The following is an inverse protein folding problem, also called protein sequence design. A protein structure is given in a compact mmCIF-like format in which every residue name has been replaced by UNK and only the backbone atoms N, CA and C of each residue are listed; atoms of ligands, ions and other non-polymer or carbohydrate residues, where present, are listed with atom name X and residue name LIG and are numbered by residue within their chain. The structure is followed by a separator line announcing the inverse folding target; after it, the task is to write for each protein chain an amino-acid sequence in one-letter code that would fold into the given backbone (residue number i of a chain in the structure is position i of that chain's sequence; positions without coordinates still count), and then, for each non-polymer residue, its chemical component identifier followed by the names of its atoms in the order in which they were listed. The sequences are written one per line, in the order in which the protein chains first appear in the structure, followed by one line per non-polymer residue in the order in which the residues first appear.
data_IF_848021058593
#
_entry.id   IF_848021058593
#
_cell.length_a   1.000
_cell.length_b   1.000
_cell.length_c   1.000
_cell.angle_alpha   90.00
_cell.angle_beta   90.00
_cell.angle_gamma   90.00
#
_symmetry.space_group_name_H-M   'P 1'
#
loop_
_entity.id
_entity.type
_entity.pdbx_description
1 polymer ?
#
# COMPACT_ATOMS: atom_id res chain seq x y z
N UNK A 1 -16.97 35.18 24.51
CA UNK A 1 -16.67 34.58 23.11
C UNK A 1 -15.64 33.59 22.96
N UNK A 2 -15.95 32.37 23.00
CA UNK A 2 -14.85 31.14 22.82
C UNK A 2 -14.58 31.34 21.63
N UNK A 3 -13.33 31.39 21.27
CA UNK A 3 -13.09 30.81 19.92
C UNK A 3 -12.02 29.45 20.07
N UNK A 4 -12.97 28.71 19.76
CA UNK A 4 -12.46 27.29 19.36
C UNK A 4 -11.63 27.62 18.17
N UNK A 5 -10.69 27.67 18.85
CA UNK A 5 -9.64 26.91 17.38
C UNK A 5 -9.54 25.72 16.73
N UNK A 6 -10.56 25.76 15.54
CA UNK A 6 -10.38 24.54 14.97
C UNK A 6 -8.92 24.30 14.10
N UNK A 7 -8.55 23.66 15.52
CA UNK A 7 -7.39 22.68 15.38
C UNK A 7 -7.29 21.61 14.36
N UNK A 8 -7.04 21.57 12.94
CA UNK A 8 -6.64 20.58 11.79
C UNK A 8 -5.95 19.55 12.74
N UNK A 9 -6.89 18.22 12.48
CA UNK A 9 -6.24 17.10 12.94
C UNK A 9 -4.80 16.67 12.46
N UNK A 10 -4.30 16.37 12.88
CA UNK A 10 -2.68 16.16 12.94
C UNK A 10 -2.49 14.35 12.31
N UNK A 11 -2.08 14.50 11.31
CA UNK A 11 -2.46 12.80 10.87
C UNK A 11 -0.73 12.69 10.27
N UNK A 12 -0.39 11.02 11.08
CA UNK A 12 0.87 10.60 10.75
C UNK A 12 1.00 9.50 9.36
N UNK A 13 1.28 10.08 8.57
CA UNK A 13 1.15 8.90 7.14
C UNK A 13 2.57 8.31 7.05
N UNK A 14 3.57 7.57 7.31
CA UNK A 14 4.74 6.50 7.43
C UNK A 14 4.78 5.56 5.99
N UNK A 15 5.49 5.65 5.01
CA UNK A 15 5.49 5.51 3.49
C UNK A 15 5.33 6.40 2.61
N UNK A 16 5.26 7.38 3.14
CA UNK A 16 4.83 8.65 2.51
C UNK A 16 5.02 9.05 1.01
N UNK A 17 6.44 8.63 0.67
CA UNK A 17 6.99 8.14 -0.68
C UNK A 17 6.49 7.46 -1.71
N UNK A 18 5.95 6.26 -0.81
CA UNK A 18 6.09 5.29 -1.69
C UNK A 18 4.15 5.21 -2.12
N UNK A 19 4.11 4.25 -3.13
CA UNK A 19 2.52 4.73 -3.80
C UNK A 19 1.40 4.84 -3.27
N UNK A 20 0.99 3.77 -2.21
CA UNK A 20 0.16 3.98 -1.62
C UNK A 20 0.31 5.62 -1.29
N UNK A 21 1.03 5.79 0.12
CA UNK A 21 1.76 6.67 0.77
C UNK A 21 1.46 8.16 0.38
N UNK A 22 1.92 8.20 -0.73
CA UNK A 22 1.89 9.55 -1.40
C UNK A 22 0.36 9.89 -1.53
N UNK A 23 -0.74 9.33 -2.53
CA UNK A 23 -1.20 9.16 -3.03
C UNK A 23 -2.15 9.70 -1.60
N UNK A 24 -2.55 8.91 -0.60
CA UNK A 24 -3.34 9.28 0.87
C UNK A 24 -2.61 10.58 1.28
N UNK A 25 -1.56 10.56 1.46
CA UNK A 25 -1.27 12.23 1.79
C UNK A 25 -1.67 13.25 1.36
N UNK A 26 -1.68 13.28 -0.25
CA UNK A 26 -2.23 14.53 -1.23
C UNK A 26 -3.72 14.41 -0.82
N UNK A 27 -4.43 13.07 -0.37
CA UNK A 27 -5.72 13.37 -0.30
C UNK A 27 -6.11 13.70 0.83
N UNK A 28 -5.34 13.50 1.79
CA UNK A 28 -5.65 14.23 3.06
C UNK A 28 -5.08 15.42 3.21
N UNK A 29 -4.30 15.97 3.02
CA UNK A 29 -4.12 17.53 2.82
C UNK A 29 -5.08 18.59 2.30
N UNK A 30 -5.72 17.66 0.83
CA UNK A 30 -6.59 18.50 0.17
C UNK A 30 -8.04 18.30 1.06
N UNK A 31 -8.16 17.42 1.94
CA UNK A 31 -9.44 17.19 2.93
C UNK A 31 -9.21 18.11 4.29
N UNK A 32 -8.05 19.15 4.07
CA UNK A 32 -7.42 20.31 5.13
C UNK A 32 -7.03 19.51 6.68
N UNK A 33 -6.71 18.34 6.42
CA UNK A 33 -5.63 17.43 7.29
C UNK A 33 -4.33 18.16 7.32
N UNK A 34 -3.85 18.47 8.84
CA UNK A 34 -1.93 18.71 8.69
C UNK A 34 -1.22 17.20 8.79
N UNK A 35 -1.10 16.64 7.50
CA UNK A 35 -0.24 15.49 7.41
C UNK A 35 1.40 15.59 7.32
N UNK A 36 2.20 14.98 8.16
CA UNK A 36 3.66 14.27 8.72
C UNK A 36 3.60 13.07 7.97
N UNK A 37 4.63 12.96 6.97
CA UNK A 37 4.57 12.21 6.11
C UNK A 37 5.94 11.79 6.42
N UNK A 38 6.73 10.20 6.60
CA UNK A 38 7.89 10.05 6.73
C UNK A 38 8.34 8.53 5.86
N UNK A 39 9.49 8.52 5.28
CA UNK A 39 9.85 7.55 4.46
C UNK A 39 11.21 7.21 4.16
N UNK A 40 11.81 6.15 4.39
CA UNK A 40 14.02 6.32 4.46
C UNK A 40 14.14 6.56 2.85
N UNK A 41 13.38 6.62 1.49
CA UNK A 41 13.62 6.79 0.47
C UNK A 41 14.80 5.54 -0.02
N UNK A 42 14.38 4.41 0.17
CA UNK A 42 15.64 3.19 -0.08
C UNK A 42 15.34 3.06 -1.38
N UNK A 43 16.73 2.18 -1.85
CA UNK A 43 16.43 2.34 -3.04
C UNK A 43 15.88 0.42 -3.83
N UNK A 44 15.08 -0.39 -2.69
CA UNK A 44 14.20 -0.95 -3.38
C UNK A 44 13.94 -0.88 -4.89
N UNK A 45 13.50 0.05 -5.27
CA UNK A 45 13.22 1.01 -6.76
C UNK A 45 14.06 2.22 -6.63
N UNK A 46 14.47 3.09 -8.24
CA UNK A 46 14.42 4.09 -7.91
C UNK A 46 13.85 5.17 -6.96
N UNK A 47 14.75 5.65 -6.51
CA UNK A 47 14.43 6.95 -5.83
C UNK A 47 14.26 8.31 -6.30
N UNK A 48 13.79 8.27 -7.41
CA UNK A 48 13.62 9.25 -8.26
C UNK A 48 12.26 9.46 -8.81
N UNK A 49 11.69 8.20 -8.50
CA UNK A 49 10.09 7.91 -8.45
C UNK A 49 9.56 8.52 -7.35
N UNK A 50 10.40 8.11 -5.94
CA UNK A 50 9.92 8.48 -4.43
C UNK A 50 9.84 10.17 -4.42
N UNK A 51 10.91 10.82 -4.67
CA UNK A 51 10.87 12.25 -4.76
C UNK A 51 9.39 12.91 -5.60
N UNK A 52 9.98 12.40 -7.07
CA UNK A 52 9.13 13.09 -7.75
C UNK A 52 7.16 13.10 -7.03
N UNK A 53 7.23 11.71 -6.80
CA UNK A 53 5.61 11.95 -5.53
C UNK A 53 5.50 12.76 -4.67
N UNK A 54 7.09 13.13 -3.79
CA UNK A 54 6.96 13.69 -2.84
C UNK A 54 7.09 15.42 -3.53
N UNK A 55 7.55 15.73 -4.67
CA UNK A 55 7.81 17.25 -5.46
C UNK A 55 6.23 17.49 -5.28
N UNK A 56 5.39 16.37 -5.86
CA UNK A 56 3.80 16.88 -6.35
C UNK A 56 3.19 17.29 -4.65
N UNK A 57 3.60 17.08 -3.49
CA UNK A 57 3.27 17.61 -2.28
C UNK A 57 3.97 18.71 -1.74
N UNK A 58 4.77 19.32 -2.20
CA UNK A 58 5.86 20.18 -1.59
C UNK A 58 5.06 21.50 -1.31
N UNK A 59 4.30 21.23 -2.34
CA UNK A 59 3.15 22.84 -2.69
C UNK A 59 2.34 22.86 -1.53
N UNK A 60 2.31 22.19 -0.39
CA UNK A 60 1.15 22.17 0.20
C UNK A 60 1.45 22.44 1.53
N UNK A 61 0.79 23.59 1.96
CA UNK A 61 1.12 24.40 3.52
C UNK A 61 0.96 22.96 4.34
N UNK A 62 0.24 21.91 4.27
CA UNK A 62 -0.71 21.07 5.24
C UNK A 62 0.20 19.91 5.05
N UNK A 63 1.38 20.00 4.04
CA UNK A 63 1.79 18.63 4.49
C UNK A 63 3.69 19.12 4.69
N UNK A 64 4.15 18.03 5.63
CA UNK A 64 5.53 18.20 6.13
C UNK A 64 6.32 16.37 6.49
N UNK A 65 7.60 16.60 5.60
CA UNK A 65 8.21 15.59 5.67
C UNK A 65 9.34 15.25 6.50
N UNK A 66 9.67 14.40 6.72
CA UNK A 66 11.16 13.83 6.95
C UNK A 66 11.49 12.50 6.31
N UNK A 67 12.92 12.11 6.22
CA UNK A 67 13.65 11.68 5.48
C UNK A 67 14.27 10.51 6.80
N UNK A 68 13.37 9.61 7.30
CA UNK A 68 13.60 9.20 8.19
C UNK A 68 13.55 7.15 8.00
N UNK A 69 13.46 6.58 8.77
CA UNK A 69 13.44 4.73 8.72
C UNK A 69 12.59 4.44 10.06
N UNK A 70 11.62 3.99 10.11
CA UNK A 70 10.78 3.63 11.06
C UNK A 70 11.69 2.20 11.74
N UNK A 71 12.42 1.84 11.17
CA UNK A 71 13.39 1.03 12.38
C UNK A 71 14.55 1.71 13.26
N UNK A 72 14.30 2.68 13.21
CA UNK A 72 14.96 3.88 14.03
C UNK A 72 14.36 4.22 15.56
N UNK A 73 14.29 3.28 16.49
CA UNK A 73 14.02 3.54 17.71
C UNK A 73 14.30 5.36 18.20
N UNK A 74 15.15 5.64 18.15
CA UNK A 74 15.19 6.77 19.17
C UNK A 74 14.81 8.22 18.00
N UNK A 75 14.26 7.87 16.95
CA UNK A 75 13.77 9.28 16.19
C UNK A 75 12.42 8.96 16.13
N UNK A 76 11.67 7.32 15.92
CA UNK A 76 10.29 7.42 16.17
C UNK A 76 10.11 7.92 17.15
N UNK A 77 10.67 7.69 18.48
CA UNK A 77 10.16 7.96 19.71
C UNK A 77 10.26 9.56 19.78
N UNK A 78 11.25 10.19 19.50
CA UNK A 78 11.20 11.56 19.36
C UNK A 78 10.08 12.25 18.34
N UNK A 79 9.39 11.42 17.23
CA UNK A 79 8.77 11.71 16.53
C UNK A 79 7.46 12.01 16.69
N UNK A 80 6.94 10.68 17.84
CA UNK A 80 5.56 11.07 18.47
C UNK A 80 5.39 11.90 19.29
N UNK A 81 6.65 11.78 20.16
CA UNK A 81 6.52 12.38 21.60
C UNK A 81 6.49 14.20 21.27
N UNK A 82 6.73 14.57 19.89
CA UNK A 82 6.72 15.90 19.57
C UNK A 82 5.61 15.99 18.55
N UNK A 83 4.63 14.70 17.79
CA UNK A 83 3.94 15.19 16.53
C UNK A 83 2.66 15.15 17.54
N UNK A 84 2.04 14.66 18.32
CA UNK A 84 0.38 14.90 18.73
C UNK A 84 -0.65 15.14 17.93
N UNK A 85 -0.34 13.56 17.64
CA UNK A 85 -1.53 12.81 16.02
C UNK A 85 -2.26 12.05 16.60
N UNK A 86 -3.58 12.74 15.58
CA UNK A 86 -4.87 12.13 16.27
C UNK A 86 -4.96 10.86 15.28
N UNK A 87 -4.40 10.76 14.31
CA UNK A 87 -4.05 9.13 14.08
C UNK A 87 -3.07 8.92 13.16
N UNK A 88 -3.08 7.91 13.37
CA UNK A 88 -1.67 7.68 12.64
C UNK A 88 -1.94 6.22 11.12
N UNK A 89 -1.60 6.16 10.35
CA UNK A 89 -1.77 5.46 8.86
C UNK A 89 -0.28 4.90 8.66
N UNK A 90 -0.35 3.51 8.81
CA UNK A 90 0.95 3.22 8.54
C UNK A 90 1.36 2.30 7.56
N UNK A 91 1.86 2.72 6.67
CA UNK A 91 1.97 2.14 4.70
C UNK A 91 3.11 2.02 4.80
N UNK A 92 4.62 2.40 5.75
CA UNK A 92 5.44 1.78 5.83
C UNK A 92 5.94 0.65 5.49
N UNK A 93 7.09 -0.32 4.84
CA UNK A 93 6.83 -1.71 4.57
C UNK A 93 8.08 -2.00 3.53
N UNK A 94 8.92 -3.30 3.64
CA UNK A 94 9.31 -3.00 2.84
C UNK A 94 8.25 -4.46 1.96
N UNK A 95 7.85 -4.57 0.50
CA UNK A 95 7.06 -5.02 -0.28
C UNK A 95 7.50 -5.88 -1.24
N UNK A 96 6.80 -6.54 -1.92
CA UNK A 96 7.14 -7.78 -2.76
C UNK A 96 7.37 -8.85 -1.78
N UNK A 97 6.85 -10.03 -2.86
CA UNK A 97 6.79 -11.73 -2.38
C UNK A 97 8.05 -11.95 -2.48
N UNK A 98 8.59 -11.68 -4.04
CA UNK A 98 9.82 -12.12 -4.49
C UNK A 98 10.97 -11.79 -4.05
N UNK A 99 10.90 -10.11 -3.34
CA UNK A 99 12.34 -10.06 -3.01
C UNK A 99 12.75 -10.23 -1.52
N UNK A 100 11.54 -10.81 -0.99
CA UNK A 100 11.96 -11.45 0.49
C UNK A 100 12.27 -12.81 0.16
N UNK A 101 12.56 -13.36 -0.93
CA UNK A 101 13.75 -14.74 -0.34
C UNK A 101 14.91 -13.81 -1.14
N UNK A 102 15.08 -12.96 -1.43
CA UNK A 102 16.79 -12.69 -1.58
C UNK A 102 17.30 -11.92 -0.65
N UNK A 103 16.18 -10.89 -0.04
CA UNK A 103 16.61 -9.81 0.82
C UNK A 103 15.94 -10.04 2.52
N UNK A 104 16.04 -11.17 3.27
CA UNK A 104 15.05 -11.55 4.09
C UNK A 104 15.16 -10.42 5.20
N UNK A 105 16.30 -9.90 5.28
CA UNK A 105 16.87 -8.99 7.10
C UNK A 105 15.64 -7.85 6.34
N UNK A 106 15.34 -7.36 5.38
CA UNK A 106 14.88 -6.03 5.16
C UNK A 106 13.70 -5.97 5.51
N UNK A 107 13.05 -7.42 5.30
CA UNK A 107 11.72 -7.85 5.86
C UNK A 107 11.29 -8.17 7.25
N UNK A 108 12.53 -8.18 7.80
CA UNK A 108 12.72 -8.36 9.55
C UNK A 108 12.70 -6.88 9.67
N UNK A 109 13.35 -6.01 9.37
CA UNK A 109 14.04 -4.63 10.11
C UNK A 109 12.84 -3.73 9.71
N UNK A 110 12.14 -3.99 8.29
CA UNK A 110 10.90 -2.66 7.98
C UNK A 110 9.37 -3.35 8.67
N UNK A 111 8.89 -4.70 8.38
CA UNK A 111 7.81 -4.96 8.91
C UNK A 111 7.61 -5.44 10.18
N UNK A 112 8.68 -5.87 11.13
CA UNK A 112 8.92 -6.41 12.57
C UNK A 112 9.05 -5.29 13.66
N UNK A 113 10.63 -4.87 13.01
CA UNK A 113 11.31 -3.51 14.05
C UNK A 113 10.89 -2.32 13.72
N UNK A 114 10.45 -2.53 12.92
CA UNK A 114 9.64 -0.73 11.95
C UNK A 114 8.06 -0.59 12.83
N UNK A 115 8.10 -1.89 12.52
CA UNK A 115 6.32 -1.82 13.03
C UNK A 115 5.92 -2.06 14.64
N UNK A 116 6.83 -2.67 15.07
CA UNK A 116 6.89 -2.09 16.55
C UNK A 116 7.23 -0.97 17.42
N UNK A 117 8.22 -0.03 16.95
CA UNK A 117 8.56 0.92 16.77
C UNK A 117 7.78 1.95 16.82
N UNK A 118 6.56 1.83 15.89
CA UNK A 118 4.64 2.32 15.59
C UNK A 118 4.27 2.07 16.46
N UNK A 119 4.18 0.85 17.23
CA UNK A 119 3.16 0.52 18.15
C UNK A 119 3.59 1.15 19.35
N UNK A 120 4.99 0.85 19.61
CA UNK A 120 5.08 1.31 20.89
C UNK A 120 5.42 3.33 21.31
N UNK A 121 5.27 3.74 19.95
CA UNK A 121 5.01 5.09 19.27
C UNK A 121 3.72 5.44 19.93
N UNK A 122 2.77 4.92 19.33
CA UNK A 122 1.11 5.06 19.68
C UNK A 122 0.96 4.78 21.22
N UNK A 123 1.94 3.38 21.67
CA UNK A 123 1.75 3.62 23.00
C UNK A 123 1.67 4.64 24.17
N UNK A 124 2.86 4.87 23.64
CA UNK A 124 3.62 6.02 25.09
C UNK A 124 2.83 7.53 24.19
N UNK A 125 1.95 7.49 23.25
CA UNK A 125 1.69 8.81 22.78
C UNK A 125 -0.16 8.48 21.97
N UNK A 126 -0.52 8.13 23.07
CA UNK A 126 -2.21 7.37 22.27
C UNK A 126 -2.70 8.57 21.43
N UNK A 127 -2.95 7.74 20.26
CA UNK A 127 -4.03 8.68 19.07
C UNK A 127 -5.30 7.78 18.96
N UNK A 128 -6.03 8.38 18.49
CA UNK A 128 -7.52 7.96 18.12
C UNK A 128 -7.43 6.51 17.53
N UNK A 129 -6.91 6.44 16.62
CA UNK A 129 -6.77 5.42 14.98
C UNK A 129 -5.82 5.11 14.86
N UNK A 130 -5.31 3.88 15.00
CA UNK A 130 -3.80 3.40 14.36
C UNK A 130 -4.51 2.34 12.58
N UNK A 131 -4.66 2.76 11.66
CA UNK A 131 -5.04 2.02 10.43
C UNK A 131 -3.42 1.16 10.04
N UNK A 132 -3.58 0.17 9.91
CA UNK A 132 -1.86 -0.09 9.42
C UNK A 132 -2.23 -1.07 8.10
N UNK A 133 -1.01 -1.14 7.00
CA UNK A 133 -1.02 -2.13 6.06
C UNK A 133 -0.79 -3.73 6.48
N UNK A 134 -1.74 -4.48 6.20
CA UNK A 134 -1.63 -6.01 6.14
C UNK A 134 -1.56 -6.12 4.77
N UNK A 135 -1.73 -7.65 4.13
CA UNK A 135 -2.13 -7.71 2.35
C UNK A 135 -2.72 -9.20 2.61
N UNK A 136 -3.13 -9.38 1.45
CA UNK A 136 -4.00 -10.40 0.87
C UNK A 136 -2.80 -11.66 0.76
N UNK A 137 -1.91 -11.30 0.79
CA UNK A 137 -0.66 -12.57 0.86
C UNK A 137 -0.53 -13.25 2.61
N UNK A 138 -1.20 -12.94 3.52
CA UNK A 138 -1.80 -13.27 4.62
C UNK A 138 -2.55 -14.68 4.66
N UNK A 139 -3.58 -14.50 3.18
CA UNK A 139 -4.05 -15.91 3.20
C UNK A 139 -3.40 -17.37 2.79
N UNK A 140 -2.41 -16.90 2.32
CA UNK A 140 -0.96 -18.03 2.01
C UNK A 140 -1.78 -19.18 0.96
N UNK A 141 -1.49 -20.87 1.49
CA UNK A 141 -2.36 -21.55 0.98
C UNK A 141 -3.49 -22.09 0.71
N UNK A 142 -4.17 -20.83 1.23
CA UNK A 142 -5.91 -20.47 1.25
C UNK A 142 -6.26 -20.73 -0.58
N UNK A 143 -7.25 -21.80 -1.04
CA UNK A 143 -8.09 -21.59 -2.12
C UNK A 143 -8.99 -21.54 -2.32
N UNK A 144 -9.86 -21.35 -1.29
CA UNK A 144 -11.52 -20.68 -1.23
C UNK A 144 -11.67 -19.29 -1.36
N UNK A 145 -12.16 -18.75 -2.64
CA UNK A 145 -11.81 -17.47 -3.05
C UNK A 145 -13.80 -17.21 -2.86
N UNK A 146 -14.62 -16.36 -2.70
CA UNK A 146 -13.41 -14.76 -2.46
C UNK A 146 -12.74 -14.82 -1.13
N UNK A 147 -11.57 -14.40 -0.72
CA UNK A 147 -10.82 -14.05 0.66
C UNK A 147 -11.73 -13.57 1.48
N UNK A 148 -12.25 -14.30 2.51
CA UNK A 148 -12.98 -13.28 3.27
C UNK A 148 -11.97 -13.07 5.14
N UNK A 149 -11.92 -11.97 5.64
CA UNK A 149 -11.39 -11.67 6.55
C UNK A 149 -11.39 -13.03 7.71
N UNK A 150 -12.24 -13.70 7.63
CA UNK A 150 -12.84 -14.95 8.54
C UNK A 150 -11.87 -16.16 7.98
N UNK A 151 -11.27 -16.24 6.60
CA UNK A 151 -10.53 -17.18 6.35
C UNK A 151 -8.93 -17.17 7.15
N UNK A 152 -8.66 -18.54 7.28
CA UNK A 152 -7.23 -18.72 7.96
C UNK A 152 -6.32 -18.11 6.95
N UNK A 153 -5.43 -17.70 8.33
CA UNK A 153 -4.53 -17.44 8.09
C UNK A 153 -2.63 -17.80 8.08
N UNK A 154 -2.94 -18.87 8.66
CA UNK A 154 -1.93 -19.83 9.73
C UNK A 154 -1.00 -19.96 8.48
N UNK A 155 -0.95 -20.55 7.37
CA UNK A 155 -0.30 -21.36 6.15
C UNK A 155 0.35 -20.24 5.16
N UNK A 156 1.17 -19.13 5.79
CA UNK A 156 1.73 -18.25 5.08
C UNK A 156 3.05 -18.42 4.32
N UNK A 157 3.16 -18.49 2.49
CA UNK A 157 3.67 -19.08 1.73
C UNK A 157 4.79 -18.57 1.50
N UNK A 158 5.37 -17.37 2.45
CA UNK A 158 6.73 -16.47 1.81
C UNK A 158 6.96 -15.42 3.04
N UNK A 159 7.63 -15.26 3.23
CA UNK A 159 8.12 -14.16 4.39
C UNK A 159 7.66 -13.14 4.14
N UNK A 160 7.69 -12.46 3.35
CA UNK A 160 6.34 -10.97 3.30
C UNK A 160 4.89 -11.37 4.16
N UNK A 161 4.65 -12.35 3.65
CA UNK A 161 2.96 -13.25 3.77
C UNK A 161 3.37 -13.36 5.76
N UNK A 162 4.67 -13.82 6.05
CA UNK A 162 4.65 -14.23 7.42
C UNK A 162 4.70 -12.78 8.07
N UNK A 163 5.49 -11.81 7.97
CA UNK A 163 6.00 -10.54 8.16
C UNK A 163 4.64 -9.82 8.48
N UNK A 164 3.59 -9.45 7.47
CA UNK A 164 2.42 -9.65 7.72
C UNK A 164 1.48 -9.63 8.29
N UNK A 165 1.44 -11.18 8.39
CA UNK A 165 0.54 -12.07 9.88
C UNK A 165 1.24 -11.73 11.16
N UNK A 166 2.63 -11.86 11.10
CA UNK A 166 3.00 -11.11 12.11
C UNK A 166 2.63 -9.28 12.62
N UNK A 167 2.43 -8.95 11.82
CA UNK A 167 1.70 -7.61 12.43
C UNK A 167 0.56 -7.34 12.42
N UNK A 168 -0.41 -8.73 12.63
CA UNK A 168 -2.08 -8.50 12.52
C UNK A 168 -1.57 -9.13 14.29
N UNK A 169 -0.79 -10.21 14.09
CA UNK A 169 -0.86 -10.65 15.71
C UNK A 169 -0.27 -9.54 16.59
N UNK A 170 0.72 -9.08 16.30
CA UNK A 170 1.26 -7.85 16.67
C UNK A 170 0.31 -6.80 17.78
N UNK A 171 -0.72 -6.39 16.34
CA UNK A 171 -1.71 -4.98 16.45
C UNK A 171 -2.87 -5.98 17.21
N UNK A 172 -3.28 -6.90 17.66
CA UNK A 172 -4.08 -8.26 18.23
C UNK A 172 -3.43 -8.12 19.75
N UNK A 173 -2.14 -7.94 19.88
CA UNK A 173 -1.58 -8.30 21.70
C UNK A 173 -1.32 -6.81 22.08
N UNK A 174 -1.32 -6.03 21.43
CA UNK A 174 -1.01 -4.17 21.65
C UNK A 174 -2.71 -3.31 22.10
N UNK A 175 -3.67 -3.82 20.75
CA UNK A 175 -4.90 -3.64 21.23
C UNK A 175 -5.17 -4.44 22.75
N UNK A 176 -5.12 -5.51 22.53
CA UNK A 176 -5.96 -6.10 24.12
C UNK A 176 -4.99 -5.53 25.51
N UNK A 177 -3.89 -5.36 25.60
CA UNK A 177 -2.84 -5.15 26.58
C UNK A 177 -3.00 -3.76 26.70
N UNK A 178 -3.43 -3.10 25.53
CA UNK A 178 -3.15 -1.15 25.76
C UNK A 178 -4.28 -0.28 25.45
N UNK A 179 -5.41 -0.98 24.90
CA UNK A 179 -6.67 -0.85 24.44
C UNK A 179 -6.72 0.28 22.81
N UNK A 180 -5.35 -0.26 22.57
CA UNK A 180 -5.08 0.63 21.37
C UNK A 180 -6.22 0.93 20.13
N UNK A 181 -7.23 1.39 19.22
CA UNK A 181 -8.08 1.09 18.34
C UNK A 181 -7.33 0.91 17.00
N UNK A 182 -7.04 -0.10 16.60
CA UNK A 182 -6.75 -0.45 15.64
C UNK A 182 -7.49 -1.18 14.41
N UNK A 183 -6.83 -0.87 13.08
CA UNK A 183 -7.56 -1.11 11.67
C UNK A 183 -6.34 -1.93 11.07
N UNK A 184 -6.66 -3.26 11.03
CA UNK A 184 -5.63 -3.12 9.84
C UNK A 184 -6.49 -3.74 8.03
N UNK A 185 -5.42 -3.27 7.54
CA UNK A 185 -5.91 -3.20 6.12
C UNK A 185 -5.29 -4.66 5.01
N UNK A 186 -6.27 -5.51 4.36
CA UNK A 186 -5.69 -6.67 3.84
C UNK A 186 -6.01 -6.14 2.33
N UNK A 187 -4.28 -5.55 1.78
CA UNK A 187 -4.63 -4.72 0.56
C UNK A 187 -4.31 -5.87 -0.51
N UNK A 188 -5.22 -5.96 -1.52
CA UNK A 188 -5.44 -6.30 -2.62
C UNK A 188 -3.68 -6.02 -3.70
N UNK A 189 -4.38 -6.22 -4.93
CA UNK A 189 -3.08 -5.82 -6.16
C UNK A 189 -3.73 -4.24 -6.51
N UNK A 190 -2.41 -3.47 -5.65
CA UNK A 190 -2.90 -1.78 -5.88
C UNK A 190 -2.34 -2.00 -7.51
N UNK A 191 -3.27 -0.89 -8.41
CA UNK A 191 -2.32 -0.07 -9.72
C UNK A 191 -3.15 1.15 -9.39
N UNK A 192 -2.00 1.97 -10.64
CA UNK A 192 -2.89 3.17 -11.03
C UNK A 192 -1.26 4.38 -11.22
N UNK A 193 -1.89 5.69 -11.52
CA UNK A 193 -0.82 6.37 -11.66
C UNK A 193 0.48 6.74 -10.73
N UNK A 194 2.03 7.00 -10.93
CA UNK A 194 2.58 6.46 -9.72
C UNK A 194 3.32 5.09 -9.43
N UNK A 195 2.36 4.44 -9.27
CA UNK A 195 2.26 2.90 -9.43
C UNK A 195 3.94 2.17 -9.18
N UNK A 196 4.18 1.56 -8.37
CA UNK A 196 5.25 0.53 -8.04
C UNK A 196 6.44 -0.31 -9.60
N UNK A 197 7.08 0.29 -9.90
CA UNK A 197 7.71 -0.65 -11.37
C UNK A 197 7.95 -2.32 -11.45
N UNK A 198 7.94 -2.57 -9.63
CA UNK A 198 8.27 -3.67 -10.08
C UNK A 198 6.49 -4.69 -10.07
N UNK A 199 5.67 -4.14 -10.02
CA UNK A 199 4.72 -4.83 -10.21
C UNK A 199 3.62 -4.64 -11.95
N UNK A 200 3.45 -6.11 -11.77
CA UNK A 200 2.98 -6.87 -13.38
C UNK A 200 1.97 -5.36 -14.09
N UNK A 201 1.51 -4.21 -14.14
CA UNK A 201 1.24 -3.63 -15.11
C UNK A 201 2.32 -2.73 -15.59
N UNK A 202 3.02 -2.70 -14.33
CA UNK A 202 4.10 -1.32 -14.55
C UNK A 202 4.98 -2.23 -15.89
N UNK A 203 5.68 -3.27 -15.52
CA UNK A 203 6.08 -4.34 -15.98
C UNK A 203 5.79 -4.69 -17.38
N UNK A 204 4.90 -4.59 -17.65
CA UNK A 204 4.33 -5.31 -19.38
C UNK A 204 4.00 -3.60 -19.82
N UNK A 205 3.44 -2.58 -19.57
CA UNK A 205 3.47 -1.04 -19.86
C UNK A 205 4.68 -0.66 -20.51
N UNK A 206 5.49 -1.07 -19.41
CA UNK A 206 7.47 -0.75 -19.99
C UNK A 206 7.87 -1.64 -21.24
N UNK A 207 7.58 -2.60 -20.70
CA UNK A 207 8.21 -4.05 -21.80
C UNK A 207 7.21 -3.86 -23.27
N UNK A 208 6.00 -3.22 -23.55
CA UNK A 208 5.22 -2.84 -25.00
C UNK A 208 5.96 -1.79 -25.07
N UNK A 209 6.00 -0.88 -24.53
CA UNK A 209 6.73 0.18 -25.21
C UNK A 209 7.91 0.04 -25.68
N UNK A 210 8.53 -0.84 -25.11
CA UNK A 210 10.16 -0.55 -25.85
C UNK A 210 10.15 -2.00 -26.61
N UNK A 211 9.09 -2.63 -27.00
CA UNK A 211 9.28 -3.57 -28.13
C UNK A 211 9.35 -5.23 -27.30
N UNK A 212 9.68 -5.14 -25.93
CA UNK A 212 10.15 -6.74 -25.45
C UNK A 212 9.12 -7.63 -25.24
N UNK A 213 9.30 -8.59 -25.22
CA UNK A 213 8.44 -10.04 -24.76
C UNK A 213 8.32 -9.99 -23.25
N UNK A 214 6.49 -10.19 -23.08
CA UNK A 214 6.18 -10.21 -21.25
C UNK A 214 5.81 -11.33 -21.44
N UNK A 215 5.95 -11.81 -19.99
CA UNK A 215 6.19 -13.08 -19.88
C UNK A 215 5.10 -13.43 -19.01
N UNK A 216 4.11 -14.03 -19.57
CA UNK A 216 2.68 -15.08 -18.46
C UNK A 216 3.18 -16.06 -17.77
N UNK A 217 3.35 -16.28 -16.61
CA UNK A 217 3.41 -17.38 -15.80
C UNK A 217 1.70 -18.28 -15.69
N UNK A 218 2.45 -19.45 -15.49
CA UNK A 218 1.02 -20.40 -15.63
C UNK A 218 0.39 -20.22 -16.47
N UNK A 219 1.03 -20.11 -17.46
CA UNK A 219 0.75 -19.91 -19.22
C UNK A 219 -0.55 -19.19 -19.14
N UNK A 220 -0.41 -18.25 -18.60
CA UNK A 220 -1.16 -16.92 -18.61
C UNK A 220 -2.74 -17.42 -17.79
N UNK A 221 -3.05 -18.30 -17.22
CA UNK A 221 -3.76 -18.78 -16.54
C UNK A 221 -4.03 -18.56 -14.81
N UNK A 222 -3.98 -17.33 -14.71
CA UNK A 222 -4.01 -16.52 -13.32
C UNK A 222 -4.79 -15.43 -13.36
N UNK A 223 -5.53 -14.99 -12.02
CA UNK A 223 -6.54 -14.25 -12.07
C UNK A 223 -6.32 -13.37 -10.60
N UNK A 224 -6.48 -11.89 -10.96
CA UNK A 224 -5.89 -11.31 -9.59
C UNK A 224 -6.89 -10.03 -9.09
N UNK A 225 -7.18 -9.84 -8.19
CA UNK A 225 -7.92 -8.77 -8.11
C UNK A 225 -7.18 -7.25 -8.34
N UNK A 226 -6.89 -6.50 -9.27
CA UNK A 226 -6.68 -5.35 -9.18
C UNK A 226 -8.12 -4.15 -8.92
N UNK A 227 -7.64 -3.38 -8.40
CA UNK A 227 -7.89 -1.97 -7.42
C UNK A 227 -7.27 -0.74 -7.80
N UNK A 228 -8.28 -0.01 -8.50
CA UNK A 228 -7.65 0.95 -8.72
C UNK A 228 -7.16 2.22 -7.16
N UNK A 229 -5.92 2.59 -7.53
CA UNK A 229 -5.63 3.51 -6.22
C UNK A 229 -5.93 4.67 -5.76
N UNK A 230 -7.45 5.18 -6.65
CA UNK A 230 -8.60 6.03 -6.08
C UNK A 230 -9.24 5.19 -5.14
N UNK A 231 -9.85 4.32 -5.87
CA UNK A 231 -10.56 3.73 -4.73
C UNK A 231 -10.27 3.19 -3.44
N UNK A 232 -8.84 2.96 -3.35
CA UNK A 232 -7.92 2.29 -2.49
C UNK A 232 -7.77 3.27 -1.08
N UNK A 233 -7.37 4.70 -1.97
CA UNK A 233 -7.44 5.73 -1.01
C UNK A 233 -8.83 6.47 -0.59
N UNK A 234 -9.91 6.09 -1.32
CA UNK A 234 -11.01 6.33 -0.87
C UNK A 234 -11.58 5.82 0.46
N UNK A 235 -11.30 4.01 0.45
CA UNK A 235 -11.48 3.67 1.59
C UNK A 235 -11.16 3.39 2.65
N UNK A 236 -9.55 4.04 2.54
CA UNK A 236 -9.02 4.28 3.39
C UNK A 236 -9.42 5.72 4.45
N UNK A 237 -9.83 6.55 3.50
CA UNK A 237 -10.51 7.82 3.83
C UNK A 237 -11.60 7.43 4.66
N UNK A 238 -12.18 6.48 4.22
CA UNK A 238 -13.32 6.38 4.96
C UNK A 238 -13.38 5.51 6.30
N UNK A 239 -12.60 4.80 6.59
CA UNK A 239 -11.96 4.17 7.55
C UNK A 239 -11.31 4.51 8.77
N UNK A 240 -10.37 5.47 8.22
CA UNK A 240 -9.97 7.02 9.58
C UNK A 240 -10.71 7.30 10.47
N UNK A 241 -11.66 7.85 10.03
CA UNK A 241 -12.64 8.41 11.26
C UNK A 241 -13.55 7.53 12.00
N UNK A 242 -13.44 6.19 11.73
CA UNK A 242 -13.96 4.87 12.50
C UNK A 242 -13.25 4.16 13.02
N UNK A 243 -12.79 4.53 14.15
CA UNK A 243 -12.01 3.43 15.33
C UNK A 243 -12.98 2.19 15.68
N UNK A 244 -12.21 1.46 15.71
CA UNK A 244 -13.23 0.22 16.20
C UNK A 244 -13.35 0.16 17.82
N UNK A 245 -14.39 -0.33 18.16
CA UNK A 245 -14.93 -0.43 19.89
C UNK A 245 -14.45 -1.63 20.56
N UNK A 246 -13.98 -1.50 21.29
CA UNK A 246 -14.11 -2.83 22.73
C UNK A 246 -15.03 -4.14 21.57
N UNK A 247 -14.71 -5.35 21.74
CA UNK A 247 -15.59 -6.24 21.50
C UNK A 247 -16.79 -6.62 22.97
N UNK A 248 -17.32 -6.19 23.20
CA UNK A 248 -18.35 -6.38 24.24
C UNK A 248 -18.39 -7.97 24.32
N UNK A 249 -18.23 -8.37 23.29
CA UNK A 249 -18.49 -10.68 23.75
C UNK A 249 -17.24 -10.93 23.15
N UNK A 250 -16.76 -11.98 23.85
CA UNK A 250 -15.77 -12.53 23.35
C UNK A 250 -14.74 -12.70 24.52
N UNK A 251 -13.50 -13.40 24.11
CA UNK A 251 -12.77 -14.05 24.81
C UNK A 251 -11.28 -12.85 25.03
N UNK A 252 -11.47 -12.14 24.19
CA UNK A 252 -10.77 -10.57 23.86
C UNK A 252 -11.00 -9.44 23.61
N UNK A 253 -10.57 -8.31 24.55
CA UNK A 253 -11.52 -7.09 24.77
C UNK A 253 -10.35 -5.93 23.77
N UNK A 254 -10.02 -6.71 22.37
CA UNK A 254 -9.35 -5.90 21.77
C UNK A 254 -9.86 -5.36 20.88
N UNK A 255 -9.55 -3.47 20.64
CA UNK A 255 -10.49 -2.96 19.77
C UNK A 255 -9.60 -2.99 18.39
N UNK A 256 -9.67 -4.11 17.64
CA UNK A 256 -8.69 -3.83 16.90
C UNK A 256 -10.10 -5.20 15.62
N UNK A 257 -9.58 -4.21 14.07
CA UNK A 257 -10.19 -4.89 13.35
C UNK A 257 -9.62 -5.33 11.68
N UNK A 258 -10.03 -6.12 11.44
CA UNK A 258 -9.23 -6.41 9.74
C UNK A 258 -10.04 -6.53 8.90
N UNK A 259 -10.06 -5.67 7.52
CA UNK A 259 -10.42 -5.50 6.51
C UNK A 259 -9.78 -6.15 5.67
N UNK A 260 -10.36 -6.42 4.19
CA UNK A 260 -10.12 -6.28 3.22
C UNK A 260 -10.39 -5.04 2.56
N UNK A 261 -9.47 -4.83 1.88
CA UNK A 261 -9.48 -3.70 0.24
C UNK A 261 -9.00 -4.33 -0.72
N UNK A 262 -9.96 -4.24 -1.52
CA UNK A 262 -10.08 -4.85 -3.04
C UNK A 262 -11.23 -4.44 -3.82
N UNK A 263 -10.97 -4.62 -4.79
CA UNK A 263 -12.11 -4.48 -5.83
C UNK A 263 -13.14 -5.78 -6.16
N UNK A 264 -12.72 -6.92 -5.30
CA UNK A 264 -14.03 -8.15 -5.69
C UNK A 264 -14.47 -8.84 -6.77
N UNK A 265 -13.63 -7.74 -7.92
CA UNK A 265 -13.92 -8.21 -9.54
C UNK A 265 -12.19 -8.91 -9.68
N UNK A 266 -11.84 -10.23 -9.96
CA UNK A 266 -10.98 -10.59 -10.44
C UNK A 266 -10.79 -10.65 -12.18
N UNK A 267 -9.74 -10.29 -12.46
CA UNK A 267 -8.77 -10.01 -13.73
C UNK A 267 -8.04 -11.07 -14.25
N UNK A 268 -8.66 -11.70 -15.33
CA UNK A 268 -7.45 -12.92 -15.91
C UNK A 268 -6.37 -12.33 -16.59
N UNK A 269 -5.16 -12.32 -16.36
CA UNK A 269 -3.89 -11.93 -17.09
C UNK A 269 -3.91 -11.79 -18.83
N UNK A 270 -4.99 -12.91 -19.80
CA UNK A 270 -4.95 -12.27 -20.83
C UNK A 270 -5.39 -11.08 -20.88
N UNK A 271 -7.21 -11.13 -20.25
CA UNK A 271 -7.95 -9.38 -20.47
C UNK A 271 -7.25 -8.47 -20.32
N UNK A 272 -6.18 -8.13 -18.80
CA UNK A 272 -5.19 -7.31 -18.76
C UNK A 272 -4.51 -6.99 -19.85
N UNK A 273 -3.75 -7.96 -20.42
CA UNK A 273 -2.68 -7.59 -21.42
C UNK A 273 -3.59 -7.01 -22.52
N UNK A 274 -4.75 -7.41 -22.99
CA UNK A 274 -5.41 -6.89 -24.05
C UNK A 274 -6.02 -5.49 -23.52
N UNK A 275 -6.40 -5.57 -22.45
CA UNK A 275 -6.53 -3.78 -22.02
C UNK A 275 -5.91 -2.89 -21.72
N UNK A 276 -4.46 -3.29 -21.75
CA UNK A 276 -3.16 -2.52 -21.94
C UNK A 276 -2.94 -2.16 -23.18
N UNK A 277 -3.19 -3.19 -24.17
CA UNK A 277 -2.88 -3.36 -26.05
C UNK A 277 -3.56 -2.09 -26.25
N UNK A 278 -4.61 -2.41 -25.79
CA UNK A 278 -6.12 -1.10 -26.58
C UNK A 278 -5.42 0.04 -25.81
N UNK A 279 -4.80 0.63 -24.92
CA UNK A 279 -4.71 1.61 -24.31
C UNK A 279 -3.65 2.31 -24.73
N UNK A 280 -2.78 1.44 -25.52
CA UNK A 280 -1.57 1.53 -25.43
C UNK A 280 -1.23 1.89 -27.00
N UNK A 281 -2.23 1.16 -27.55
CA UNK A 281 -2.53 0.99 -28.95
C UNK A 281 -1.69 0.40 -29.99
N UNK A 282 -0.90 -0.79 -28.94
CA UNK A 282 0.16 -1.44 -29.57
C UNK A 282 0.18 -2.94 -28.79
N UNK A 283 0.38 -4.24 -30.23
CA UNK A 283 0.50 -5.44 -29.61
C UNK A 283 1.80 -5.89 -28.74
N UNK A 284 1.10 -6.92 -27.80
CA UNK A 284 2.49 -7.40 -26.85
C UNK A 284 3.03 -8.42 -27.67
N UNK A 285 4.28 -8.81 -27.39
CA UNK A 285 5.05 -9.63 -27.51
C UNK A 285 4.68 -10.83 -26.56
N UNK A 286 4.14 -12.01 -26.42
CA UNK A 286 3.89 -12.62 -25.37
C UNK A 286 4.71 -13.95 -25.15
N UNK A 287 5.15 -14.44 -23.93
CA UNK A 287 6.18 -15.80 -23.37
C UNK A 287 5.24 -16.53 -22.79
N UNK A 288 4.40 -17.62 -22.71
CA UNK A 288 3.77 -18.58 -21.70
C UNK A 288 5.24 -18.81 -20.80
N UNK A 289 5.20 -19.10 -19.58
CA UNK A 289 5.58 -19.46 -18.91
C UNK A 289 4.91 -19.94 -17.03
N UNK A 290 6.13 -21.46 -16.96
CA UNK A 290 5.14 -22.63 -15.78
C UNK A 290 5.20 -21.49 -14.90
N UNK A 291 4.05 -22.05 -13.90
CA UNK A 291 3.55 -21.53 -12.50
C UNK A 291 4.72 -20.62 -11.80
N UNK A 292 5.28 -19.55 -11.24
CA UNK A 292 6.52 -19.36 -10.77
C UNK A 292 5.87 -20.12 -8.58
N UNK A 293 7.05 -19.76 -8.27
CA UNK A 293 6.93 -21.07 -6.86
C UNK A 293 6.72 -19.71 -6.24
N UNK A 294 5.17 -20.08 -4.76
CA UNK A 294 4.95 -18.83 -4.47
C UNK A 294 3.36 -18.11 -4.91
N UNK A 295 3.76 -18.56 -5.77
CA UNK A 295 2.33 -17.88 -7.01
C UNK A 295 0.99 -18.84 -6.50
N UNK A 296 -0.29 -18.01 -6.47
CA UNK A 296 -1.65 -19.23 -6.39
C UNK A 296 -2.30 -18.40 -7.83
N UNK A 297 -3.23 -19.18 -8.01
CA UNK A 297 -4.14 -19.41 -9.19
C UNK A 297 -5.17 -18.04 -9.44
N UNK A 298 -5.71 -17.84 -8.06
CA UNK A 298 -6.84 -16.79 -7.86
C UNK A 298 -6.90 -15.93 -7.06
N UNK A 299 -6.47 -14.88 -6.40
CA UNK A 299 -7.15 -13.82 -5.43
C UNK A 299 -7.93 -12.85 -5.71
N UNK A 300 -9.04 -13.23 -5.31
CA UNK A 300 -9.81 -11.79 -4.96
C UNK A 300 -10.44 -11.69 -3.61
N UNK A 301 -10.64 -10.20 -3.44
CA UNK A 301 -11.61 -10.32 -1.95
C UNK A 301 -12.97 -9.96 -2.31
N UNK A 302 -13.57 -10.75 -0.60
CA UNK A 302 -14.83 -9.81 -0.14
C UNK A 302 -14.49 -8.68 0.23
N UNK A 303 -15.03 -8.17 -0.21
CA UNK A 303 -15.16 -6.33 0.61
C UNK A 303 -16.41 -6.31 0.98
N UNK A 304 -17.47 -7.16 2.05
CA UNK A 304 -18.62 -6.92 2.55
C UNK A 304 -18.48 -5.98 4.05
N UNK A 305 -17.46 -6.50 4.42
CA UNK A 305 -16.74 -5.97 5.86
C UNK A 305 -16.73 -4.30 5.50
N UNK A 306 -15.94 -4.00 4.15
CA UNK A 306 -15.16 -3.00 4.31
C UNK A 306 -16.53 -1.94 4.00
N UNK A 307 -17.70 -2.36 3.35
CA UNK A 307 -18.96 -2.09 2.25
C UNK A 307 -19.84 -1.50 3.60
N UNK A 308 -19.75 -2.95 4.67
CA UNK A 308 -21.21 -2.44 5.73
C UNK A 308 -20.27 -1.27 6.57
N UNK A 309 -18.97 -1.12 7.13
CA UNK A 309 -18.52 -0.47 7.68
C UNK A 309 -18.66 1.45 7.09
N UNK A 310 -18.42 1.63 5.80
CA UNK A 310 -18.11 2.79 5.34
C UNK A 310 -18.96 2.43 4.07
N UNK A 311 -19.95 2.32 3.74
CA UNK A 311 -21.14 2.65 2.77
C UNK A 311 -20.33 2.74 1.02
N UNK A 312 -19.03 2.70 1.38
CA UNK A 312 -17.87 2.38 0.06
C UNK A 312 -17.84 0.82 -0.94
N UNK A 313 -17.83 1.11 -2.10
CA UNK A 313 -17.56 0.22 -2.59
C UNK A 313 -16.51 0.89 -3.72
N UNK A 314 -15.58 -0.35 -3.85
CA UNK A 314 -14.43 0.40 -5.65
C UNK A 314 -15.68 -0.07 -7.17
N UNK A 315 -15.32 0.96 -7.13
CA UNK A 315 -16.47 1.46 -8.92
C UNK A 315 -15.19 1.43 -10.09
N UNK A 316 -14.09 2.34 -10.42
CA UNK A 316 -13.22 2.08 -11.20
C UNK A 316 -12.87 0.86 -11.81
N UNK A 317 -13.31 0.81 -13.47
CA UNK A 317 -13.16 -0.49 -14.00
C UNK A 317 -11.69 -0.56 -14.05
N UNK A 318 -11.29 -1.23 -14.68
CA UNK A 318 -10.09 -1.84 -15.22
C UNK A 318 -9.83 -0.97 -16.08
N UNK A 319 -9.80 -0.59 -17.79
CA UNK A 319 -10.11 -0.41 -18.70
C UNK A 319 -9.87 0.97 -17.98
N UNK A 320 -10.56 1.77 -17.38
CA UNK A 320 -10.81 3.74 -16.74
C UNK A 320 -8.96 3.20 -16.15
N UNK A 321 -8.80 2.95 -15.14
CA UNK A 321 -7.68 2.70 -14.78
C UNK A 321 -5.89 2.24 -15.52
N UNK A 322 -6.18 1.36 -16.50
CA UNK A 322 -5.38 1.06 -17.02
C UNK A 322 -4.84 2.09 -18.32
N UNK A 323 -6.06 2.99 -18.64
CA UNK A 323 -5.92 4.42 -19.15
C UNK A 323 -5.15 5.40 -18.53
N UNK A 324 -5.64 5.74 -17.51
CA UNK A 324 -5.14 6.97 -16.66
C UNK A 324 -3.50 6.24 -16.36
N UNK A 325 -3.40 5.02 -15.85
CA UNK A 325 -1.57 4.62 -15.97
C UNK A 325 -1.10 5.02 -17.17
N UNK A 326 -1.57 4.52 -18.15
CA UNK A 326 -0.42 4.29 -19.48
C UNK A 326 -0.69 6.05 -20.06
N UNK A 327 -1.44 6.85 -19.97
CA UNK A 327 -1.49 8.33 -19.99
C UNK A 327 0.12 9.36 -18.81
N UNK A 328 -0.42 9.04 -17.63
CA UNK A 328 0.51 9.41 -16.78
C UNK A 328 2.15 8.75 -17.18
N UNK A 329 1.80 7.17 -17.68
CA UNK A 329 3.38 6.83 -17.86
C UNK A 329 4.11 7.50 -19.00
N UNK A 330 3.47 7.82 -19.93
CA UNK A 330 3.78 8.47 -21.53
C UNK A 330 4.28 9.96 -20.96
N UNK A 331 3.48 10.47 -20.11
CA UNK A 331 3.30 12.07 -19.83
C UNK A 331 4.55 12.14 -18.85
N UNK A 332 4.56 11.50 -17.31
CA UNK A 332 5.37 12.11 -16.35
C UNK A 332 6.43 11.51 -16.47
N UNK A 333 5.94 10.08 -16.19
CA UNK A 333 7.44 8.42 -16.06
C UNK A 333 8.54 8.90 -17.40
N UNK A 334 8.17 8.61 -18.42
CA UNK A 334 9.24 9.11 -19.96
C UNK A 334 10.20 10.32 -18.97
N UNK A 335 9.36 11.38 -18.83
CA UNK A 335 9.58 12.37 -18.90
C UNK A 335 11.08 12.63 -17.78
N UNK A 336 10.30 12.11 -16.73
CA UNK A 336 10.90 12.01 -15.63
C UNK A 336 12.96 10.84 -16.05
N UNK A 337 12.60 9.49 -16.57
CA UNK A 337 13.65 8.91 -17.17
C UNK A 337 14.59 9.53 -18.52
N UNK A 338 14.13 10.25 -18.62
CA UNK A 338 14.47 11.22 -19.92
C UNK A 338 15.54 12.24 -19.01
N UNK A 339 14.95 12.84 -17.87
CA UNK A 339 15.76 14.05 -17.63
C UNK A 339 17.00 13.29 -16.62
N UNK A 340 16.61 11.89 -15.90
CA UNK A 340 17.58 11.20 -15.40
C UNK A 340 18.94 10.68 -16.33
N UNK A 341 18.80 10.47 -17.55
CA UNK A 341 19.36 9.97 -18.35
C UNK A 341 20.42 11.53 -18.63
N UNK A 342 19.57 12.07 -19.53
CA UNK A 342 20.38 13.66 -19.40
C UNK A 342 21.26 14.36 -18.53
N UNK A 343 20.90 14.37 -17.17
CA UNK A 343 21.65 14.65 -15.94
C UNK A 343 22.62 13.78 -15.82
N UNK A 344 22.52 12.37 -16.40
CA UNK A 344 24.08 11.33 -15.81
C UNK A 344 25.09 11.74 -16.99
N UNK A 345 24.41 11.76 -17.85
CA UNK A 345 25.37 11.83 -19.11
C UNK A 345 25.83 13.41 -19.41
N UNK A 346 25.57 14.31 -18.77
CA UNK A 346 25.77 15.38 -18.55
C UNK A 346 27.31 15.83 -17.43
N UNK A 347 26.82 14.69 -16.26
CA UNK A 347 28.02 14.54 -14.89
C UNK A 347 29.18 13.62 -14.92
N UNK A 348 29.29 12.72 -16.93
CA UNK A 348 30.45 11.83 -17.76
C UNK A 348 31.25 12.86 -18.39
N UNK A 349 30.35 14.06 -18.87
CA UNK A 349 31.28 14.45 -20.01
C UNK A 349 32.06 15.99 -19.07
#
# INVERSE_FOLDING_TARGET
MNTERNTRKRILVTGAAGFIGAHLARRLTRLGYEVTGIDNLNHYYSPLLKQARLNALCDSPHFRFYEMDIADDARMSRLFADGGFDSVVHLAAQAGVRYSIDNPKAYVDSNIVGFMNVLEGVRRNPCNHLVFASSSSVYGANSSVPFREQDTTDHPVSLYAATKKSNEAFAHAYSHLYGIPMTGLRFFTVYGPWGRPDMAIFKFVKAILSGETIQLYNQGKLSRDFTYIDDIIEGIVRVLPLPPEAQSEGWSAARLRVLNIGNNRPVELFRLVRVIENALGMEAMVNLAPMQQGDVYTTYASVDGLAALTGYNPAVPIEEGIQAFVEWYRKDYQSLMDEQEAATQESVA
#
